data_IF_715421508019
#
_entry.id   IF_715421508019
#
_cell.length_a   1.000
_cell.length_b   1.000
_cell.length_c   1.000
_cell.angle_alpha   90.00
_cell.angle_beta   90.00
_cell.angle_gamma   90.00
#
_symmetry.space_group_name_H-M   'P 1'
#
loop_
_entity.id
_entity.type
_entity.pdbx_description
1 polymer ?
#
# COMPACT_ATOMS: atom_id res chain seq x y z
N UNK A 1 -3.62 13.50 -19.68
CA UNK A 1 -2.56 13.35 -18.95
C UNK A 1 -1.86 12.36 -20.11
N UNK A 2 -0.41 13.06 -19.93
CA UNK A 2 0.34 12.70 -21.31
C UNK A 2 1.25 11.27 -20.28
N UNK A 3 1.14 10.38 -21.40
CA UNK A 3 1.87 9.12 -20.96
C UNK A 3 3.05 9.18 -20.68
N UNK A 4 3.86 10.10 -21.11
CA UNK A 4 5.27 10.46 -20.81
C UNK A 4 5.29 10.62 -19.01
N UNK A 5 4.59 11.18 -18.40
CA UNK A 5 4.68 11.67 -16.89
C UNK A 5 4.59 10.56 -16.61
N UNK A 6 3.20 9.16 -17.00
CA UNK A 6 3.77 8.34 -15.88
C UNK A 6 4.91 7.44 -16.01
N UNK A 7 5.06 7.29 -17.27
CA UNK A 7 6.73 6.64 -18.28
C UNK A 7 7.52 7.39 -16.89
N UNK A 8 8.12 8.74 -17.00
CA UNK A 8 9.01 9.52 -15.74
C UNK A 8 8.99 9.16 -14.72
N UNK A 9 7.48 8.90 -14.19
CA UNK A 9 7.17 8.70 -12.92
C UNK A 9 7.92 7.18 -12.72
N UNK A 10 7.27 6.12 -13.43
CA UNK A 10 8.13 4.94 -12.92
C UNK A 10 9.50 5.33 -13.35
N UNK A 11 10.16 5.10 -14.04
CA UNK A 11 11.38 5.39 -14.34
C UNK A 11 11.80 6.01 -12.47
N UNK A 12 11.70 6.98 -12.54
CA UNK A 12 12.24 7.71 -11.52
C UNK A 12 11.52 7.06 -9.78
N UNK A 13 11.19 5.90 -9.84
CA UNK A 13 10.78 5.20 -8.39
C UNK A 13 11.92 4.05 -8.70
N UNK A 14 11.95 3.75 -9.57
CA UNK A 14 12.63 2.16 -10.09
C UNK A 14 14.55 2.73 -10.13
N UNK A 15 14.71 4.33 -10.31
CA UNK A 15 15.81 4.30 -10.22
C UNK A 15 15.86 5.19 -8.63
N UNK A 16 15.46 4.73 -7.63
CA UNK A 16 15.65 5.84 -6.09
C UNK A 16 15.72 7.44 -6.72
N UNK A 17 14.74 8.00 -7.52
CA UNK A 17 15.39 9.66 -7.94
C UNK A 17 13.63 10.32 -6.44
N UNK A 18 13.76 9.28 -5.50
CA UNK A 18 12.28 10.12 -5.08
C UNK A 18 11.76 11.48 -4.79
N UNK A 19 12.55 12.58 -5.06
CA UNK A 19 12.30 13.63 -5.22
C UNK A 19 11.37 14.08 -6.06
N UNK A 20 12.10 13.52 -7.38
CA UNK A 20 11.84 13.91 -8.79
C UNK A 20 10.26 12.90 -8.88
N UNK A 21 10.44 11.60 -8.38
CA UNK A 21 9.43 10.83 -8.90
C UNK A 21 7.73 11.43 -7.69
N UNK A 22 8.19 11.84 -6.59
CA UNK A 22 7.42 12.59 -5.86
C UNK A 22 6.61 13.58 -6.55
N UNK A 23 7.78 14.37 -6.82
CA UNK A 23 7.61 15.72 -7.97
C UNK A 23 6.11 15.52 -8.95
N UNK A 24 6.45 14.62 -9.84
CA UNK A 24 5.65 14.26 -10.51
C UNK A 24 4.33 13.40 -10.55
N UNK A 25 4.12 12.78 -8.98
CA UNK A 25 3.06 11.75 -8.44
C UNK A 25 2.33 12.43 -8.16
N UNK A 26 2.55 14.26 -7.51
CA UNK A 26 1.54 15.32 -7.10
C UNK A 26 0.71 15.73 -8.05
N UNK A 27 0.98 15.84 -9.30
CA UNK A 27 0.60 16.23 -10.44
C UNK A 27 -0.57 15.10 -11.17
N UNK A 28 -0.19 13.62 -10.67
CA UNK A 28 -1.53 12.82 -11.42
C UNK A 28 -2.45 11.97 -10.59
N UNK A 29 -2.95 11.74 -10.84
CA UNK A 29 -4.50 11.03 -10.41
C UNK A 29 -4.04 10.07 -9.45
N UNK A 30 -4.52 9.80 -8.15
CA UNK A 30 -4.48 8.59 -7.20
C UNK A 30 -4.25 6.93 -7.67
N UNK A 31 -5.06 7.05 -8.85
CA UNK A 31 -5.00 5.83 -9.19
C UNK A 31 -4.31 5.42 -10.52
N UNK A 32 -3.69 6.49 -10.98
CA UNK A 32 -1.97 5.99 -12.14
C UNK A 32 -0.89 6.08 -11.00
N UNK A 33 -0.85 6.49 -9.85
CA UNK A 33 0.56 6.63 -8.92
C UNK A 33 -0.11 4.93 -8.48
N UNK A 34 -1.25 4.76 -8.02
CA UNK A 34 -1.11 3.16 -7.82
C UNK A 34 -0.93 1.91 -8.86
N UNK A 35 -1.43 2.47 -9.61
CA UNK A 35 -1.64 1.46 -10.88
C UNK A 35 -0.19 1.19 -11.32
N UNK A 36 0.60 2.57 -11.36
CA UNK A 36 2.16 2.28 -11.52
C UNK A 36 3.13 1.71 -10.53
N UNK A 37 3.06 1.70 -9.24
CA UNK A 37 3.37 1.53 -8.29
C UNK A 37 3.07 0.02 -7.72
N UNK A 38 2.22 -0.55 -8.10
CA UNK A 38 1.75 -2.03 -7.99
C UNK A 38 1.80 -2.65 -9.19
N UNK A 39 1.70 -2.27 -10.46
CA UNK A 39 2.88 -2.53 -11.58
C UNK A 39 4.54 -3.21 -11.28
N UNK A 40 5.21 -1.97 -11.21
CA UNK A 40 6.04 -2.06 -10.59
C UNK A 40 6.90 -3.57 -9.56
N UNK A 41 5.84 -3.28 -8.96
CA UNK A 41 5.57 -4.75 -7.72
C UNK A 41 5.49 -5.85 -8.51
N UNK A 42 4.59 -5.77 -9.69
CA UNK A 42 4.04 -7.22 -9.89
C UNK A 42 4.58 -7.54 -11.89
N UNK A 43 5.41 -6.49 -12.22
CA UNK A 43 6.25 -6.84 -13.29
C UNK A 43 7.66 -7.28 -13.19
N UNK A 44 8.29 -8.67 -12.59
CA UNK A 44 9.45 -8.99 -12.90
C UNK A 44 9.34 -10.89 -12.66
N UNK A 45 7.92 -11.03 -13.64
CA UNK A 45 7.94 -12.56 -13.63
C UNK A 45 8.78 -12.97 -14.77
N UNK A 46 9.97 -13.09 -14.65
CA UNK A 46 11.13 -13.33 -15.06
C UNK A 46 12.84 -13.85 -14.53
N UNK A 47 12.20 -14.91 -13.62
CA UNK A 47 13.30 -15.48 -13.15
C UNK A 47 14.17 -14.77 -12.33
N UNK A 48 14.09 -14.73 -10.70
CA UNK A 48 14.60 -14.99 -9.90
C UNK A 48 13.42 -14.00 -8.22
N UNK A 49 14.38 -14.97 -7.19
CA UNK A 49 13.35 -13.97 -5.92
C UNK A 49 13.82 -12.78 -5.65
N UNK A 50 15.11 -12.75 -6.01
CA UNK A 50 15.92 -11.78 -5.72
C UNK A 50 15.68 -10.54 -6.39
N UNK A 51 15.02 -10.42 -7.68
CA UNK A 51 14.62 -9.63 -8.60
C UNK A 51 13.60 -8.72 -8.05
N UNK A 52 12.53 -9.48 -7.34
CA UNK A 52 11.05 -9.40 -6.83
C UNK A 52 11.41 -8.53 -5.34
N UNK A 53 12.26 -9.50 -4.83
CA UNK A 53 12.62 -8.45 -3.76
C UNK A 53 13.28 -7.18 -4.10
N UNK A 54 13.59 -6.54 -5.30
CA UNK A 54 14.16 -5.27 -4.96
C UNK A 54 13.45 -4.37 -5.24
N UNK A 55 12.50 -4.87 -6.42
CA UNK A 55 11.47 -3.83 -6.52
C UNK A 55 10.17 -3.59 -6.32
N UNK A 56 10.21 -4.57 -4.96
CA UNK A 56 8.84 -4.63 -3.76
C UNK A 56 10.12 -3.53 -2.78
N UNK A 57 11.20 -3.77 -2.47
CA UNK A 57 12.08 -2.76 -1.47
C UNK A 57 11.81 -1.25 -2.17
N UNK A 58 12.48 -0.88 -3.14
CA UNK A 58 11.92 0.45 -3.68
C UNK A 58 10.49 1.24 -4.26
N UNK A 59 9.60 0.11 -4.02
CA UNK A 59 8.38 1.08 -4.23
C UNK A 59 8.22 0.93 -2.41
N UNK A 60 8.79 0.27 -1.51
CA UNK A 60 8.18 0.71 -0.24
C UNK A 60 9.13 1.93 0.25
N UNK A 61 10.36 1.79 -0.19
CA UNK A 61 11.20 2.97 0.34
C UNK A 61 10.25 4.33 -0.05
N UNK A 62 10.31 4.73 -1.79
CA UNK A 62 9.24 5.52 -2.48
C UNK A 62 7.75 6.11 -1.57
N UNK A 63 7.24 5.08 -0.94
CA UNK A 63 5.90 4.85 -0.58
C UNK A 63 6.73 5.79 1.36
N UNK A 64 7.57 5.20 2.14
CA UNK A 64 7.64 5.86 2.77
C UNK A 64 8.17 6.91 3.07
N UNK A 65 8.96 7.34 2.10
CA UNK A 65 9.55 8.70 1.40
C UNK A 65 8.27 9.68 1.35
N UNK A 66 7.42 9.29 0.55
CA UNK A 66 6.27 9.98 0.64
C UNK A 66 5.04 10.38 1.29
N UNK A 67 5.06 9.42 2.06
CA UNK A 67 4.16 9.43 3.35
C UNK A 67 4.95 10.29 3.91
N UNK A 68 6.39 10.59 4.65
CA UNK A 68 6.98 11.50 5.17
C UNK A 68 6.63 12.91 5.11
N UNK A 69 6.50 12.77 4.09
CA UNK A 69 6.32 14.45 3.01
C UNK A 69 4.59 14.75 3.27
N UNK A 70 3.92 13.87 2.66
CA UNK A 70 2.07 14.56 3.06
C UNK A 70 1.67 12.93 3.38
N UNK A 71 1.65 13.08 4.80
CA UNK A 71 0.75 12.07 5.77
C UNK A 71 -0.58 11.86 5.98
N UNK A 72 -0.99 13.09 5.29
CA UNK A 72 -2.52 12.46 4.77
C UNK A 72 -2.93 12.31 3.12
N UNK A 73 -1.88 11.58 2.66
CA UNK A 73 -2.17 11.13 1.20
C UNK A 73 -2.63 9.40 1.42
N UNK A 74 -4.14 9.67 1.45
CA UNK A 74 -4.67 8.16 1.52
C UNK A 74 -4.10 7.12 0.55
N UNK A 75 -4.08 7.64 -0.70
CA UNK A 75 -3.18 6.14 -1.63
C UNK A 75 -1.81 5.96 -1.20
N UNK A 76 -0.94 6.91 -0.11
CA UNK A 76 0.50 5.98 -0.14
C UNK A 76 0.21 5.41 1.15
N UNK A 77 -0.87 5.30 2.07
CA UNK A 77 -0.66 4.31 3.11
C UNK A 77 -1.89 3.04 2.68
N UNK A 78 -3.11 3.38 1.76
CA UNK A 78 -3.02 2.08 0.57
C UNK A 78 -1.91 1.12 -0.04
N UNK A 79 -0.62 2.17 -0.53
CA UNK A 79 -0.16 1.14 -1.18
C UNK A 79 1.04 0.97 0.20
N UNK A 80 1.36 1.24 0.94
CA UNK A 80 2.04 1.15 2.33
C UNK A 80 1.74 -0.32 2.64
N UNK A 81 0.38 -0.57 2.88
CA UNK A 81 -0.15 -1.66 3.41
C UNK A 81 0.26 -3.10 2.29
N UNK A 82 -0.68 -2.24 0.86
CA UNK A 82 0.04 -3.64 -0.23
C UNK A 82 1.96 -4.07 -0.43
N UNK A 83 2.01 -3.08 0.24
CA UNK A 83 4.08 -3.50 -0.07
C UNK A 83 4.19 -3.88 1.00
N UNK A 84 4.01 -3.28 2.71
CA UNK A 84 4.29 -3.78 4.22
C UNK A 84 3.73 -5.21 4.06
N UNK A 85 2.53 -5.58 4.05
CA UNK A 85 1.73 -6.89 4.03
C UNK A 85 1.93 -7.66 3.04
N UNK A 86 2.44 -7.51 2.26
CA UNK A 86 2.19 -9.08 1.13
C UNK A 86 4.12 -9.15 1.26
N UNK A 87 4.66 -8.92 0.38
CA UNK A 87 6.05 -8.45 -0.23
C UNK A 87 6.83 -8.90 0.93
N UNK A 88 6.76 -7.34 1.24
CA UNK A 88 7.95 -6.88 2.67
C UNK A 88 7.90 -7.64 3.69
N UNK A 89 6.88 -8.45 3.98
CA UNK A 89 6.95 -8.98 5.59
C UNK A 89 8.04 -10.19 5.56
N UNK A 90 7.90 -10.91 4.06
CA UNK A 90 9.34 -12.02 3.74
C UNK A 90 10.35 -11.42 4.06
N UNK A 91 10.57 -10.27 3.18
CA UNK A 91 12.08 -9.99 2.75
C UNK A 91 12.61 -8.86 4.63
N UNK A 92 11.86 -7.95 5.67
CA UNK A 92 12.17 -7.47 6.38
C UNK A 92 11.58 -7.95 7.65
N UNK A 93 10.26 -8.73 7.75
CA UNK A 93 10.58 -9.71 8.68
C UNK A 93 9.23 -8.84 9.92
N UNK A 94 8.42 -9.53 10.80
CA UNK A 94 7.44 -9.50 11.65
C UNK A 94 6.99 -8.21 11.80
N UNK A 95 8.22 -6.96 11.52
CA UNK A 95 7.58 -5.69 12.08
C UNK A 95 6.48 -5.17 11.07
N UNK A 96 6.43 -5.45 9.32
CA UNK A 96 6.18 -4.83 8.76
C UNK A 96 4.66 -5.06 8.73
N UNK A 97 3.65 -6.19 9.07
CA UNK A 97 2.90 -6.67 9.55
C UNK A 97 1.96 -5.69 10.15
N UNK A 98 2.59 -5.37 11.45
CA UNK A 98 1.89 -4.05 12.08
C UNK A 98 2.06 -3.01 11.47
N UNK A 99 3.05 -1.75 10.49
CA UNK A 99 3.30 -0.95 9.43
C UNK A 99 1.59 -1.19 8.53
N UNK A 100 1.65 -2.39 7.80
CA UNK A 100 0.68 -2.37 6.89
C UNK A 100 -0.74 -2.28 7.36
N UNK A 101 -1.23 -3.00 8.72
CA UNK A 101 -2.52 -2.83 9.75
C UNK A 101 -2.68 -1.39 10.00
N UNK A 102 -1.37 -0.70 10.51
CA UNK A 102 -1.28 0.71 11.05
C UNK A 102 -2.02 1.20 9.64
N UNK A 103 -1.24 1.17 8.72
CA UNK A 103 -1.42 2.47 7.15
C UNK A 103 -2.55 2.01 6.60
N UNK A 104 -3.57 1.10 6.55
CA UNK A 104 -4.68 0.55 5.84
C UNK A 104 -5.37 1.28 7.11
N UNK A 105 -5.25 1.08 8.43
CA UNK A 105 -6.57 1.54 9.26
C UNK A 105 -5.84 2.95 9.14
N UNK A 106 -5.74 3.95 8.96
CA UNK A 106 -5.12 5.33 8.45
C UNK A 106 -6.07 5.59 7.26
N UNK A 107 -5.55 4.72 6.57
CA UNK A 107 -6.44 4.97 4.68
C UNK A 107 -8.16 4.74 4.62
N UNK A 108 -8.33 4.05 5.56
CA UNK A 108 -10.10 3.74 5.61
C UNK A 108 -10.29 4.92 7.10
N UNK A 109 -9.25 5.59 7.30
CA UNK A 109 -9.95 7.23 8.24
C UNK A 109 -10.51 8.07 7.32
N UNK A 110 -8.81 7.95 6.19
CA UNK A 110 -8.92 9.09 5.05
C UNK A 110 -10.25 9.22 3.84
N UNK A 111 -10.42 7.64 3.89
CA UNK A 111 -11.76 7.33 2.57
C UNK A 111 -12.79 6.77 3.75
N UNK A 112 -13.46 7.03 4.57
CA UNK A 112 -14.49 6.44 5.39
C UNK A 112 -15.46 5.44 4.25
N UNK A 113 -15.97 6.26 2.84
CA UNK A 113 -16.84 5.55 2.53
C UNK A 113 -16.42 4.26 1.41
N UNK A 114 -15.30 3.85 1.50
CA UNK A 114 -14.13 3.09 0.72
C UNK A 114 -14.52 1.63 1.28
N UNK A 115 -15.62 0.60 0.26
CA UNK A 115 -15.74 -0.42 0.92
C UNK A 115 -13.91 -1.22 0.66
N UNK A 116 -13.84 -1.12 0.14
CA UNK A 116 -12.86 -2.14 -0.89
C UNK A 116 -11.36 -2.37 -0.03
N UNK A 117 -11.32 -1.13 0.77
CA UNK A 117 -10.04 -0.87 1.53
C UNK A 117 -10.45 -1.47 3.59
N UNK A 118 -11.92 -1.60 3.82
CA UNK A 118 -12.37 -2.18 4.84
C UNK A 118 -12.54 -3.65 4.50
N UNK A 119 -12.63 -4.13 3.43
CA UNK A 119 -12.56 -5.58 2.90
C UNK A 119 -11.25 -5.90 2.61
N UNK A 120 -10.30 -5.56 2.32
CA UNK A 120 -8.40 -5.44 2.28
C UNK A 120 -8.23 -5.85 4.02
N UNK A 121 -8.41 -4.81 4.34
CA UNK A 121 -8.25 -5.08 6.32
C UNK A 121 -8.40 -6.20 7.02
N UNK A 122 -9.76 -6.49 6.91
CA UNK A 122 -10.73 -7.86 7.30
C UNK A 122 -9.95 -9.31 6.71
N UNK A 123 -10.05 -9.27 5.50
CA UNK A 123 -9.07 -10.18 4.72
C UNK A 123 -7.60 -10.29 5.27
N UNK A 124 -7.07 -9.22 5.08
CA UNK A 124 -5.37 -9.86 6.12
C UNK A 124 -6.01 -10.18 7.49
N UNK A 125 -6.55 -9.57 8.81
CA UNK A 125 -7.06 -10.13 9.50
C UNK A 125 -7.37 -11.43 9.27
N UNK A 126 -8.09 -12.33 9.07
CA UNK A 126 -8.47 -13.60 8.68
C UNK A 126 -7.29 -14.26 7.95
N UNK A 127 -6.16 -13.54 7.60
CA UNK A 127 -5.39 -14.52 6.67
C UNK A 127 -4.37 -14.67 7.53
N UNK A 128 -3.74 -14.14 8.80
CA UNK A 128 -2.45 -14.11 9.36
C UNK A 128 -2.60 -15.37 10.56
N UNK A 129 -1.99 -16.55 10.43
CA UNK A 129 -2.07 -17.26 11.17
C UNK A 129 -1.39 -17.19 12.57
N UNK A 130 -1.83 -16.65 13.68
CA UNK A 130 -1.84 -16.47 15.00
C UNK A 130 -1.26 -14.73 15.50
N UNK A 131 -1.95 -14.52 16.92
CA UNK A 131 -2.34 -13.06 17.19
C UNK A 131 -3.03 -12.57 16.56
N UNK A 132 -4.21 -12.75 16.23
CA UNK A 132 -5.41 -11.86 15.47
C UNK A 132 -5.43 -10.55 16.32
N UNK A 133 -5.56 -10.70 17.00
CA UNK A 133 -5.70 -9.80 18.23
C UNK A 133 -4.45 -8.92 18.26
N UNK A 134 -3.18 -9.03 18.14
CA UNK A 134 -2.21 -7.85 18.09
C UNK A 134 -2.28 -6.43 17.59
N UNK A 135 -3.04 -6.85 16.27
CA UNK A 135 -2.83 -5.82 15.04
C UNK A 135 -4.22 -5.40 14.81
N UNK A 136 -5.66 -5.90 14.80
CA UNK A 136 -7.04 -5.70 15.09
C UNK A 136 -7.60 -6.05 15.77
N UNK A 137 -7.82 -6.09 17.04
CA UNK A 137 -8.98 -6.65 17.49
C UNK A 137 -10.40 -7.43 17.31
N UNK A 138 -10.97 -8.03 17.83
CA UNK A 138 -12.06 -9.05 17.27
C UNK A 138 -13.13 -8.05 17.68
N UNK A 139 -12.99 -7.03 18.36
CA UNK A 139 -14.26 -5.63 18.39
C UNK A 139 -14.20 -4.69 16.91
N UNK A 140 -12.67 -4.20 16.31
CA UNK A 140 -12.77 -3.67 15.60
C UNK A 140 -12.93 -4.49 14.52
N UNK A 141 -12.75 -5.59 14.35
CA UNK A 141 -13.02 -6.52 13.11
C UNK A 141 -14.36 -6.70 12.83
N UNK A 142 -15.42 -6.91 14.06
CA UNK A 142 -16.91 -6.52 13.84
C UNK A 142 -17.40 -5.56 13.42
N UNK A 143 -16.78 -4.23 13.85
CA UNK A 143 -16.85 -2.57 13.50
C UNK A 143 -16.91 -2.55 11.88
N UNK A 144 -15.79 -2.97 12.02
CA UNK A 144 -15.44 -2.54 9.95
C UNK A 144 -16.77 -3.54 9.39
N UNK A 145 -17.15 -4.78 9.56
CA UNK A 145 -18.09 -5.56 9.35
C UNK A 145 -19.40 -5.20 9.28
N UNK A 146 -19.53 -4.32 10.41
CA UNK A 146 -21.19 -3.55 10.03
C UNK A 146 -21.11 -2.50 9.51
N UNK A 147 -19.83 -1.41 9.78
CA UNK A 147 -19.81 -0.49 8.64
C UNK A 147 -19.78 -0.63 7.29
N UNK A 148 -19.12 -2.11 6.65
CA UNK A 148 -19.60 -2.75 5.19
C UNK A 148 -20.44 -2.62 5.18
N UNK A 149 -21.60 -3.67 5.46
CA UNK A 149 -23.28 -3.62 5.69
C UNK A 149 -23.91 -2.58 5.82
N UNK A 150 -23.68 -1.61 6.54
CA UNK A 150 -24.09 -0.10 6.37
C UNK A 150 -23.85 0.09 5.04
N UNK A 151 -22.63 0.66 4.49
CA UNK A 151 -22.41 1.07 3.08
C UNK A 151 -23.47 0.26 2.40
N UNK A 152 -23.06 -0.57 2.61
CA UNK A 152 -24.04 -1.76 0.76
C UNK A 152 -25.18 -2.13 1.10
N UNK A 153 -25.96 -1.29 1.98
CA UNK A 153 -27.48 -1.43 2.42
C UNK A 153 -28.13 -0.45 1.77
#
# INVERSE_FOLDING_TARGET
MDGSDKKAFRTYVEDAEFEKAYSIARKLSNDIVEETLTNICAEETGNTTHAIASSVLVVYFYVQYSLFKEKKAEKYHYIDFLTAAFPADFLIGDGCYAIGCSSMKEACKLDPDNVAYKEDLLHYYDRVPGDKGTYLSEEEAKSIREEINALNG
#
